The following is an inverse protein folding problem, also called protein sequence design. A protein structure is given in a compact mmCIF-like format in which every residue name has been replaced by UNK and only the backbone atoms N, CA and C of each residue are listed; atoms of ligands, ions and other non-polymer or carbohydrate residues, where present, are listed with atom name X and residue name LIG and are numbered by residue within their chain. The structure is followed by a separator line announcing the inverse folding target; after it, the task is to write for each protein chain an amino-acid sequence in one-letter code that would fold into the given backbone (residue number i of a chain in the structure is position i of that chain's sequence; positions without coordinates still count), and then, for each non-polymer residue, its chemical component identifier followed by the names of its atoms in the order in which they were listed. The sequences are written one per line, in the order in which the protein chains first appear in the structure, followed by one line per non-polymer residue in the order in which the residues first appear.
data_IF_869484113488
#
_entry.id   IF_869484113488
#
_cell.length_a   1.000
_cell.length_b   1.000
_cell.length_c   1.000
_cell.angle_alpha   90.00
_cell.angle_beta   90.00
_cell.angle_gamma   90.00
#
_symmetry.space_group_name_H-M   'P 1'
#
loop_
_entity.id
_entity.type
_entity.pdbx_description
1 polymer ?
#
# COMPACT_ATOMS: atom_id res chain seq x y z
N UNK A 1 5.51 9.70 -19.94
CA UNK A 1 6.17 10.15 -18.68
C UNK A 1 6.73 8.65 -18.41
N UNK A 2 7.74 8.24 -17.67
CA UNK A 2 8.56 7.33 -17.58
C UNK A 2 7.66 6.78 -16.69
N UNK A 3 6.72 5.56 -16.89
CA UNK A 3 6.33 4.57 -15.56
C UNK A 3 7.75 3.87 -15.66
N UNK A 4 8.46 3.27 -14.43
CA UNK A 4 9.31 3.16 -14.02
C UNK A 4 9.08 2.05 -13.35
N UNK A 5 8.95 1.35 -14.26
CA UNK A 5 9.28 -0.33 -13.53
C UNK A 5 10.32 -0.79 -12.37
N UNK A 6 10.40 -0.43 -11.66
CA UNK A 6 10.82 -0.61 -10.22
C UNK A 6 10.51 -1.98 -9.54
N UNK A 7 11.22 -3.07 -9.84
CA UNK A 7 10.72 -4.93 -9.65
C UNK A 7 10.91 -4.31 -8.03
N UNK A 8 9.35 -4.59 -7.61
CA UNK A 8 9.33 -4.79 -5.84
C UNK A 8 8.61 -6.40 -6.47
N UNK A 9 9.31 -7.41 -5.49
CA UNK A 9 9.37 -8.81 -5.89
C UNK A 9 8.01 -9.08 -4.87
N UNK A 10 6.74 -9.63 -5.18
CA UNK A 10 6.15 -9.79 -4.88
C UNK A 10 5.94 -11.78 -4.48
N UNK A 11 5.59 -12.54 -3.82
CA UNK A 11 5.15 -13.62 -3.70
C UNK A 11 3.73 -13.83 -3.68
N UNK A 12 3.74 -15.22 -4.39
CA UNK A 12 2.49 -14.92 -4.78
C UNK A 12 1.57 -16.03 -3.67
N UNK A 13 1.77 -15.68 -2.89
CA UNK A 13 1.09 -16.40 -1.01
C UNK A 13 1.97 -15.50 -0.24
N UNK A 14 1.44 -15.06 1.08
CA UNK A 14 1.73 -13.96 2.08
C UNK A 14 2.43 -14.54 3.25
N UNK A 15 1.91 -16.57 2.87
CA UNK A 15 2.32 -16.94 3.67
C UNK A 15 3.15 -18.07 3.28
N UNK A 16 3.74 -18.14 1.98
CA UNK A 16 4.99 -18.42 1.53
C UNK A 16 6.26 -17.29 1.79
N UNK A 17 5.72 -16.33 1.77
CA UNK A 17 6.88 -14.88 2.18
C UNK A 17 7.20 -14.87 3.72
N UNK A 18 6.06 -15.23 4.53
CA UNK A 18 6.65 -15.73 5.67
C UNK A 18 7.14 -16.61 6.45
N UNK A 19 7.17 -17.79 5.64
CA UNK A 19 7.92 -19.31 5.79
C UNK A 19 9.73 -18.75 5.36
N UNK A 20 9.74 -18.32 3.79
CA UNK A 20 11.17 -18.12 3.15
C UNK A 20 11.73 -16.21 4.23
N UNK A 21 10.95 -16.07 4.96
CA UNK A 21 11.71 -14.78 5.94
C UNK A 21 12.44 -15.65 6.86
N UNK A 22 12.17 -16.87 7.02
CA UNK A 22 13.26 -17.36 8.38
C UNK A 22 13.20 -16.64 9.73
N UNK A 23 12.53 -16.10 9.67
CA UNK A 23 12.55 -15.41 11.10
C UNK A 23 11.98 -16.25 12.33
N UNK A 24 13.24 -16.38 13.72
CA UNK A 24 12.85 -16.46 14.49
C UNK A 24 11.53 -16.04 15.24
N UNK A 25 10.71 -17.12 16.00
CA UNK A 25 9.65 -16.99 17.02
C UNK A 25 10.06 -16.11 17.58
N UNK A 26 11.12 -15.68 18.51
CA UNK A 26 11.76 -14.75 19.00
C UNK A 26 11.45 -13.08 18.54
N UNK A 27 12.18 -12.95 17.57
CA UNK A 27 11.75 -11.73 16.89
C UNK A 27 10.59 -11.28 16.50
N UNK A 28 9.41 -12.21 16.18
CA UNK A 28 8.05 -12.19 16.33
C UNK A 28 7.39 -11.43 17.71
N UNK A 29 8.02 -12.25 18.73
CA UNK A 29 7.95 -12.18 20.50
C UNK A 29 8.06 -10.77 20.33
N UNK A 30 9.62 -10.63 20.47
CA UNK A 30 10.39 -9.44 20.81
C UNK A 30 10.37 -8.23 20.24
N UNK A 31 9.63 -8.13 18.97
CA UNK A 31 9.09 -7.06 17.92
C UNK A 31 10.08 -5.67 17.80
N UNK A 32 10.90 -6.02 17.57
CA UNK A 32 12.62 -5.04 16.83
C UNK A 32 12.11 -4.69 15.83
N UNK A 33 13.01 -3.94 15.27
CA UNK A 33 13.32 -3.43 14.17
C UNK A 33 13.03 -4.47 12.89
N UNK A 34 13.38 -5.41 13.05
CA UNK A 34 13.20 -6.63 11.90
C UNK A 34 11.58 -6.84 11.81
N UNK A 35 11.13 -6.95 12.93
CA UNK A 35 10.15 -7.35 12.57
C UNK A 35 9.27 -6.25 12.02
N UNK A 36 9.28 -5.07 12.34
CA UNK A 36 8.28 -4.17 12.15
C UNK A 36 8.56 -3.92 10.44
N UNK A 37 10.00 -4.15 9.84
CA UNK A 37 9.79 -3.93 8.50
C UNK A 37 9.26 -5.01 8.14
N UNK A 38 9.03 -6.46 8.47
CA UNK A 38 8.61 -7.62 7.87
C UNK A 38 7.10 -7.62 7.90
N UNK A 39 6.56 -6.73 9.18
CA UNK A 39 5.10 -6.44 8.92
C UNK A 39 4.97 -5.42 7.78
N UNK A 40 5.54 -5.04 7.56
CA UNK A 40 5.82 -3.41 6.24
C UNK A 40 5.57 -4.71 4.90
N UNK A 41 6.48 -5.11 4.76
CA UNK A 41 6.67 -6.55 3.73
C UNK A 41 5.44 -7.25 3.72
N UNK A 42 4.94 -7.55 4.13
CA UNK A 42 4.01 -8.71 4.53
C UNK A 42 2.69 -8.10 4.15
N UNK A 43 2.06 -6.61 5.06
CA UNK A 43 1.21 -6.17 4.25
C UNK A 43 1.00 -5.42 2.96
N UNK A 44 2.40 -5.17 2.79
CA UNK A 44 2.44 -4.45 1.23
C UNK A 44 2.17 -5.92 0.10
N UNK A 45 2.55 -7.05 0.28
CA UNK A 45 2.31 -8.52 -0.18
C UNK A 45 0.89 -8.64 -0.12
N UNK A 46 0.50 -8.45 1.02
CA UNK A 46 -0.88 -9.03 0.85
C UNK A 46 -2.25 -7.45 0.01
N UNK A 47 -1.80 -6.85 0.25
CA UNK A 47 -2.32 -5.77 -0.52
C UNK A 47 -2.15 -5.74 -2.26
N UNK A 48 -0.90 -5.74 -2.44
CA UNK A 48 -0.43 -6.81 -4.02
C UNK A 48 -1.47 -7.94 -4.46
N UNK A 49 -1.61 -8.45 -3.42
CA UNK A 49 -2.36 -9.93 -3.95
C UNK A 49 -3.90 -9.62 -4.12
N UNK A 50 -4.37 -8.50 -3.21
CA UNK A 50 -5.52 -8.68 -3.56
C UNK A 50 -6.14 -7.46 -4.29
N UNK A 51 -5.12 -6.59 -4.62
CA UNK A 51 -5.29 -5.57 -6.03
C UNK A 51 -5.26 -6.81 -7.27
N UNK A 52 -4.21 -7.95 -7.19
CA UNK A 52 -4.17 -8.63 -8.77
C UNK A 52 -5.24 -9.67 -8.72
N UNK A 53 -5.81 -10.00 -7.60
CA UNK A 53 -6.77 -11.02 -7.63
C UNK A 53 -8.32 -10.10 -7.95
N UNK A 54 -8.55 -9.28 -8.09
CA UNK A 54 -9.53 -8.21 -8.34
C UNK A 54 -9.28 -7.07 -10.13
N UNK A 55 -10.01 -6.04 -10.27
CA UNK A 55 -9.65 -5.65 -11.53
C UNK A 55 -8.17 -5.00 -11.35
N UNK A 56 -7.70 -4.54 -10.23
CA UNK A 56 -6.25 -4.02 -10.77
C UNK A 56 -5.30 -5.14 -10.74
N UNK A 57 -5.12 -5.69 -12.25
CA UNK A 57 -4.49 -6.81 -12.40
C UNK A 57 -2.71 -6.68 -12.49
N UNK A 58 -2.57 -5.04 -12.85
CA UNK A 58 -1.25 -4.29 -12.84
C UNK A 58 -1.10 -3.75 -11.77
N UNK A 59 -0.21 -3.38 -11.11
CA UNK A 59 -0.30 -2.57 -9.47
C UNK A 59 1.11 -1.80 -10.34
N UNK A 60 0.87 -0.67 -10.31
CA UNK A 60 1.94 0.63 -10.77
C UNK A 60 2.54 0.59 -9.80
N UNK A 61 4.07 1.84 -9.88
CA UNK A 61 4.42 1.81 -8.20
C UNK A 61 4.54 3.61 -8.80
N UNK A 62 4.94 4.43 -8.10
CA UNK A 62 5.38 6.02 -7.83
C UNK A 62 6.77 6.12 -7.28
N UNK A 63 7.81 6.63 -7.48
CA UNK A 63 9.07 7.37 -6.66
C UNK A 63 9.07 9.01 -7.40
N UNK A 64 9.53 9.48 -6.34
CA UNK A 64 10.02 10.94 -6.88
C UNK A 64 11.38 11.25 -6.60
N UNK A 65 12.42 10.89 -7.37
CA UNK A 65 13.78 11.04 -6.88
C UNK A 65 14.81 10.79 -5.69
N UNK A 66 13.61 9.99 -5.10
CA UNK A 66 14.44 9.76 -3.63
C UNK A 66 13.47 10.53 -2.29
N UNK A 67 12.62 11.04 -2.66
CA UNK A 67 12.50 12.15 -2.06
C UNK A 67 11.42 11.14 -1.23
N UNK A 68 10.23 10.47 -2.03
CA UNK A 68 8.53 9.86 -1.54
C UNK A 68 8.56 9.04 -2.49
N UNK A 69 7.60 7.55 -2.08
CA UNK A 69 7.12 6.59 -2.62
C UNK A 69 5.83 6.13 -2.08
N UNK A 70 5.05 6.02 -3.26
CA UNK A 70 4.08 5.49 -3.20
C UNK A 70 3.60 4.05 -3.66
N UNK A 71 3.14 3.13 -2.47
CA UNK A 71 3.29 1.85 -2.84
C UNK A 71 2.26 1.24 -4.45
N UNK A 72 1.03 2.13 -4.41
CA UNK A 72 0.40 1.24 -5.37
C UNK A 72 -0.37 2.80 -6.18
N UNK A 73 -0.42 2.90 -7.67
CA UNK A 73 -1.39 3.77 -8.08
C UNK A 73 -2.33 2.52 -8.23
N UNK A 74 -3.61 3.50 -8.78
CA UNK A 74 -4.63 2.51 -8.74
C UNK A 74 -5.48 3.59 -9.64
N UNK A 75 -5.80 2.87 -10.97
CA UNK A 75 -6.52 3.62 -12.05
C UNK A 75 -8.08 2.66 -12.55
N UNK A 76 -8.82 4.11 -11.85
CA UNK A 76 -10.25 3.45 -12.07
C UNK A 76 -10.92 4.78 -13.01
N UNK A 77 -11.57 4.05 -14.37
CA UNK A 77 -11.95 5.21 -14.87
C UNK A 77 -10.98 5.86 -15.94
N UNK A 78 -10.93 7.26 -15.46
CA UNK A 78 -9.97 8.58 -16.73
C UNK A 78 -9.06 9.08 -15.31
N UNK A 79 -8.89 8.55 -13.88
CA UNK A 79 -7.76 9.06 -12.94
C UNK A 79 -7.20 7.54 -12.41
N UNK A 80 -6.31 8.60 -11.91
CA UNK A 80 -4.94 7.50 -11.28
C UNK A 80 -5.36 8.07 -9.58
N UNK A 81 -5.09 7.15 -8.79
CA UNK A 81 -5.38 7.35 -7.33
C UNK A 81 -3.59 6.78 -6.36
N UNK A 82 -3.06 7.56 -5.61
CA UNK A 82 -2.07 7.18 -5.24
C UNK A 82 -2.86 6.03 -3.59
N UNK A 83 -2.36 5.17 -3.69
CA UNK A 83 -1.86 4.61 -2.30
C UNK A 83 -1.02 4.21 -1.56
N UNK A 84 -0.69 4.07 -0.32
CA UNK A 84 -0.36 4.05 0.58
C UNK A 84 -0.01 3.19 1.86
N UNK A 85 0.16 1.78 2.02
CA UNK A 85 0.08 0.82 2.67
C UNK A 85 1.21 0.85 4.24
N UNK A 86 0.42 0.55 5.05
CA UNK A 86 0.54 1.07 6.44
C UNK A 86 0.30 -0.55 6.78
N UNK A 87 1.57 -1.20 7.54
CA UNK A 87 0.71 -2.12 8.50
C UNK A 87 0.30 -1.99 9.94
N UNK A 88 0.71 -0.36 10.59
CA UNK A 88 0.45 -0.26 11.48
C UNK A 88 -0.54 1.19 11.53
N UNK A 89 -0.77 1.61 12.23
CA UNK A 89 -2.13 2.96 12.23
C UNK A 89 -1.05 4.76 12.41
N UNK A 90 -0.81 4.45 12.19
CA UNK A 90 0.49 5.45 11.50
C UNK A 90 -0.25 6.73 10.99
N UNK A 91 -0.09 7.58 11.10
CA UNK A 91 -0.97 8.92 11.06
C UNK A 91 0.14 9.66 10.11
N UNK A 92 1.39 9.27 9.81
CA UNK A 92 1.91 10.32 8.30
C UNK A 92 1.74 9.54 7.25
N UNK A 93 1.80 10.78 6.23
CA UNK A 93 1.29 10.68 4.93
C UNK A 93 2.04 11.47 4.08
N UNK A 94 3.42 11.45 4.30
CA UNK A 94 4.95 12.53 3.68
C UNK A 94 4.26 12.31 2.45
N UNK A 95 4.48 10.91 1.68
CA UNK A 95 4.40 10.41 0.37
C UNK A 95 2.92 10.77 -0.10
N UNK A 96 2.08 10.59 0.14
CA UNK A 96 0.44 10.60 -0.25
C UNK A 96 0.29 12.65 -0.51
N UNK A 97 0.84 13.24 0.30
CA UNK A 97 1.41 15.18 0.57
C UNK A 97 1.86 15.24 -0.78
N UNK A 98 3.05 14.18 -0.87
CA UNK A 98 4.53 14.54 -2.33
C UNK A 98 3.96 15.03 -3.44
N UNK A 99 3.26 13.19 -3.98
CA UNK A 99 2.47 12.93 -4.40
C UNK A 99 1.16 13.40 -5.07
N UNK A 100 0.18 14.75 -4.13
CA UNK A 100 -0.69 15.78 -3.97
C UNK A 100 -0.13 16.73 -4.84
N UNK A 101 0.97 17.63 -4.03
CA UNK A 101 1.54 18.32 -4.31
C UNK A 101 1.80 18.70 -6.03
N UNK A 102 2.14 17.12 -6.38
CA UNK A 102 2.58 17.25 -8.17
C UNK A 102 1.82 16.89 -8.69
N UNK A 103 0.28 16.58 -8.84
CA UNK A 103 -0.79 16.08 -9.23
C UNK A 103 -1.97 16.33 -9.26
N UNK A 104 -2.36 17.10 -7.78
CA UNK A 104 -3.51 17.51 -7.54
C UNK A 104 -4.29 16.63 -7.51
N UNK A 105 -4.05 14.98 -6.93
CA UNK A 105 -4.99 13.72 -6.88
C UNK A 105 -5.95 14.27 -6.17
N UNK A 106 -7.62 14.06 -7.16
CA UNK A 106 -8.63 14.14 -6.27
C UNK A 106 -9.29 12.79 -5.18
N UNK A 107 -8.36 11.89 -4.87
CA UNK A 107 -7.98 10.86 -3.93
C UNK A 107 -6.77 10.35 -3.85
N UNK A 108 -6.84 10.46 -2.13
CA UNK A 108 -5.39 9.77 -1.80
C UNK A 108 -5.43 9.19 -1.04
N UNK A 109 -5.21 7.66 -1.09
CA UNK A 109 -5.52 6.53 -0.39
C UNK A 109 -4.86 5.75 0.13
N UNK A 110 -5.24 5.02 1.19
CA UNK A 110 -4.83 4.65 1.83
C UNK A 110 -4.84 3.05 2.35
N UNK A 111 -4.03 1.96 2.64
CA UNK A 111 -4.37 0.59 2.84
C UNK A 111 -3.85 0.68 4.45
N UNK A 112 -4.77 0.88 5.61
CA UNK A 112 -4.35 0.33 6.83
C UNK A 112 -4.86 -0.11 8.03
N UNK A 113 -4.69 -0.98 8.96
CA UNK A 113 -5.58 -1.59 10.14
C UNK A 113 -6.50 -0.65 10.73
N UNK A 114 -6.76 0.32 10.47
CA UNK A 114 -7.38 0.97 11.13
C UNK A 114 -8.91 1.39 10.32
N UNK A 115 -9.90 1.42 10.80
CA UNK A 115 -11.34 1.85 10.46
C UNK A 115 -11.66 2.76 9.18
N UNK A 116 -12.37 2.41 8.14
CA UNK A 116 -12.73 3.04 7.50
C UNK A 116 -12.97 4.59 7.53
N UNK A 117 -12.36 5.56 6.95
CA UNK A 117 -12.35 6.89 7.29
C UNK A 117 -12.18 7.60 6.35
N UNK A 118 -12.83 9.05 6.08
CA UNK A 118 -12.99 9.97 4.88
C UNK A 118 -12.67 10.94 5.63
N UNK A 119 -11.54 11.99 4.99
CA UNK A 119 -10.75 12.86 5.53
C UNK A 119 -10.56 14.13 4.35
N UNK A 120 -11.23 14.66 4.32
CA UNK A 120 -11.18 15.92 3.08
C UNK A 120 -10.57 14.75 1.98
N UNK A 121 -9.68 15.28 0.97
CA UNK A 121 -9.51 13.86 -0.01
C UNK A 121 -8.81 12.61 0.18
N UNK A 122 -8.56 12.93 1.60
CA UNK A 122 -7.64 11.07 2.04
C UNK A 122 -8.49 10.14 2.60
N UNK A 123 -8.50 9.01 2.00
CA UNK A 123 -9.19 8.10 1.96
C UNK A 123 -8.57 6.48 2.96
N UNK A 124 -8.99 6.55 4.17
CA UNK A 124 -8.60 5.47 4.55
C UNK A 124 -9.41 4.33 4.73
N UNK A 125 -8.96 2.74 3.86
CA UNK A 125 -9.20 1.52 3.65
C UNK A 125 -8.51 0.57 4.37
N UNK A 126 -9.17 0.28 5.98
CA UNK A 126 -9.18 -1.16 6.28
C UNK A 126 -8.52 -1.74 5.34
N UNK A 127 -7.35 -3.09 5.82
CA UNK A 127 -6.77 -4.15 4.84
C UNK A 127 -8.43 -5.13 4.42
N UNK A 128 -8.44 -5.08 5.27
CA UNK A 128 -9.92 -6.47 4.84
C UNK A 128 -10.81 -6.08 3.82
N UNK A 129 -10.23 -4.93 3.55
CA UNK A 129 -11.17 -3.95 2.20
C UNK A 129 -10.79 -3.81 1.34
N UNK A 130 -9.69 -4.44 0.73
CA UNK A 130 -8.64 -3.52 -0.02
C UNK A 130 -9.41 -4.16 -1.43
N UNK A 131 -10.14 -5.65 -1.84
CA UNK A 131 -10.59 -5.96 -2.74
C UNK A 131 -12.06 -5.23 -2.77
N UNK A 132 -12.15 -4.25 -2.29
CA UNK A 132 -13.48 -3.51 -3.16
C UNK A 132 -13.06 -1.99 -3.16
N UNK A 133 -12.00 -2.01 -3.35
CA UNK A 133 -11.62 -0.52 -3.50
C UNK A 133 -11.47 -0.58 -5.00
N UNK A 134 -11.72 1.28 -5.24
CA UNK A 134 -12.27 2.13 -4.80
C UNK A 134 -13.80 1.62 -4.05
N UNK A 135 -13.88 2.32 -3.04
CA UNK A 135 -15.28 2.25 -3.08
C UNK A 135 -15.55 3.47 -3.53
N UNK A 136 -17.44 3.13 -4.24
CA UNK A 136 -17.96 4.46 -4.42
C UNK A 136 -18.83 4.92 -3.71
N UNK A 137 -18.60 6.08 -3.27
CA UNK A 137 -20.02 6.68 -2.20
C UNK A 137 -20.92 6.96 -3.34
N UNK A 138 -21.88 6.17 -3.08
CA UNK A 138 -23.74 6.13 -3.54
C UNK A 138 -24.24 7.28 -3.24
#
# INVERSE_FOLDING_TARGET
MPIMTFSRFFFVDVGLLGAQSNLSPQVIIDGNLLFTEFKGALTENYVAQELVSTKHRHPYYWTSEGIAEVDFLIEEGHEIYPMEVKAGVSQKKKSLLVYNQKYASSRLSRATAMNLKHDGNIYNYPLYLISRIPILSH
#
